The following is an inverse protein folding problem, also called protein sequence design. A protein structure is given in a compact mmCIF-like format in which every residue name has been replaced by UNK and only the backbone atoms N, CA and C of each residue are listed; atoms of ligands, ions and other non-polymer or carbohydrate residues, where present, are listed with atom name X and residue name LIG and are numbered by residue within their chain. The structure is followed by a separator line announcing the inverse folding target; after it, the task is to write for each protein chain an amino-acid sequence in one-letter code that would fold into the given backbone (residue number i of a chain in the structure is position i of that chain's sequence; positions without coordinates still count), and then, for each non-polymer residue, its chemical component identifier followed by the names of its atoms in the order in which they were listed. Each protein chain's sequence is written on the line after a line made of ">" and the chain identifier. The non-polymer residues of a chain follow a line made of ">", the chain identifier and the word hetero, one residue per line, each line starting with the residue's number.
data_IF_040056523737
#
_entry.id   IF_040056523737
#
_cell.length_a   1.000
_cell.length_b   1.000
_cell.length_c   1.000
_cell.angle_alpha   90.00
_cell.angle_beta   90.00
_cell.angle_gamma   90.00
#
_symmetry.space_group_name_H-M   'P 1'
#
loop_
_entity.id
_entity.type
_entity.pdbx_description
1 polymer ?
#
# COMPACT_ATOMS: atom_id res chain seq x y z
N UNK A 1 15.24 19.60 -2.88
CA UNK A 1 15.00 18.48 -3.58
C UNK A 1 15.41 17.64 -2.95
N UNK A 2 15.56 16.36 -2.65
CA UNK A 2 15.82 15.50 -1.62
C UNK A 2 16.31 14.96 -2.96
N UNK A 3 17.63 13.94 -2.75
CA UNK A 3 18.39 12.99 -3.90
C UNK A 3 17.53 11.88 -3.82
N UNK A 4 16.96 11.34 -4.84
CA UNK A 4 15.79 10.27 -5.61
C UNK A 4 16.48 8.85 -4.59
N UNK A 5 17.86 8.77 -5.01
CA UNK A 5 19.10 7.86 -4.51
C UNK A 5 18.61 7.70 -3.52
N UNK A 6 18.69 8.83 -2.07
CA UNK A 6 18.33 8.94 -0.58
C UNK A 6 17.42 8.45 -0.87
N UNK A 7 15.96 8.96 -1.04
CA UNK A 7 14.73 8.62 -0.51
C UNK A 7 14.72 6.95 -0.72
N UNK A 8 15.03 6.22 -2.01
CA UNK A 8 15.24 4.78 -2.16
C UNK A 8 15.79 4.19 -1.21
N UNK A 9 16.62 4.83 -0.62
CA UNK A 9 17.81 3.98 0.59
C UNK A 9 17.25 3.97 1.66
N UNK A 10 16.46 5.35 2.32
CA UNK A 10 15.99 5.44 3.43
C UNK A 10 14.54 4.57 3.49
N UNK A 11 13.69 4.68 2.37
CA UNK A 11 12.26 3.67 2.84
C UNK A 11 12.82 2.53 3.57
N UNK A 12 11.76 2.32 4.52
CA UNK A 12 11.50 0.94 5.43
C UNK A 12 10.49 0.30 5.32
N UNK A 13 10.16 -0.34 5.60
CA UNK A 13 8.53 -1.33 6.33
C UNK A 13 8.53 -0.96 7.44
N UNK A 14 7.63 0.04 7.79
CA UNK A 14 7.84 0.41 9.37
C UNK A 14 6.08 -0.28 9.50
N UNK A 15 6.11 -0.86 10.70
CA UNK A 15 5.14 -1.50 11.55
C UNK A 15 4.79 -0.99 12.84
N UNK A 16 4.76 0.63 13.27
CA UNK A 16 4.01 1.04 14.24
C UNK A 16 4.01 2.24 13.81
N UNK A 17 2.55 2.47 14.12
CA UNK A 17 2.39 4.28 13.46
C UNK A 17 1.86 4.87 14.58
N UNK A 18 1.97 6.23 14.72
CA UNK A 18 1.54 7.56 15.62
C UNK A 18 -0.33 7.22 14.88
N UNK A 19 -1.07 7.21 15.68
CA UNK A 19 -2.65 7.92 15.38
C UNK A 19 -2.83 9.15 14.79
N UNK A 20 -2.19 10.23 14.57
CA UNK A 20 -2.02 11.35 13.87
C UNK A 20 -2.31 11.02 12.50
N UNK A 21 -3.29 11.73 11.87
CA UNK A 21 -3.73 11.22 10.31
C UNK A 21 -2.81 12.49 9.67
N UNK A 22 -1.71 12.15 9.05
CA UNK A 22 -1.13 12.83 8.11
C UNK A 22 -2.26 13.56 7.17
N UNK A 23 -1.49 15.35 6.73
CA UNK A 23 -2.57 16.08 5.73
C UNK A 23 -2.82 15.43 4.73
N UNK A 24 -4.47 15.73 4.04
CA UNK A 24 -5.16 14.94 2.97
C UNK A 24 -4.38 15.68 1.81
N UNK A 25 -3.79 16.26 1.67
CA UNK A 25 -3.63 16.65 0.39
C UNK A 25 -1.83 16.14 0.53
N UNK A 26 -1.05 15.88 1.38
CA UNK A 26 -0.21 14.97 1.33
C UNK A 26 -0.57 13.55 0.84
N UNK A 27 -1.11 13.01 1.86
CA UNK A 27 -2.42 11.72 0.77
C UNK A 27 -2.48 11.33 -0.36
N UNK A 28 -2.90 12.80 -1.24
CA UNK A 28 -3.19 12.75 -2.36
C UNK A 28 -1.69 13.22 -3.22
N UNK A 29 -1.08 13.54 -2.74
CA UNK A 29 0.25 13.97 -3.58
C UNK A 29 1.31 11.97 -3.39
N UNK A 30 0.67 10.89 -2.60
CA UNK A 30 1.14 10.26 -2.92
C UNK A 30 0.70 8.84 -3.80
N UNK A 31 -0.68 9.64 -3.63
CA UNK A 31 -1.66 8.88 -4.89
C UNK A 31 -1.36 9.22 -6.32
N UNK A 32 -1.09 10.40 -6.49
CA UNK A 32 -0.66 11.26 -7.24
C UNK A 32 0.94 10.69 -7.92
N UNK A 33 1.58 10.06 -7.10
CA UNK A 33 2.78 9.62 -7.39
C UNK A 33 2.40 8.43 -8.33
N UNK A 34 1.34 7.41 -7.30
CA UNK A 34 0.97 5.80 -7.61
C UNK A 34 0.80 6.09 -9.31
N UNK A 35 0.09 6.77 -9.68
CA UNK A 35 -0.72 7.24 -10.92
C UNK A 35 -0.05 7.66 -12.09
N UNK A 36 1.44 8.11 -11.53
CA UNK A 36 1.98 8.38 -13.00
C UNK A 36 3.37 7.02 -13.00
N UNK A 37 2.90 5.94 -12.34
CA UNK A 37 3.70 4.63 -12.87
C UNK A 37 3.30 4.28 -13.92
N UNK A 38 3.94 3.42 -14.77
CA UNK A 38 4.11 2.52 -16.22
C UNK A 38 3.08 1.90 -15.81
N UNK A 39 2.26 1.40 -17.28
CA UNK A 39 0.92 0.56 -17.22
C UNK A 39 1.26 -0.46 -18.41
N UNK A 40 1.28 -1.18 -18.44
CA UNK A 40 1.42 -2.24 -19.59
C UNK A 40 0.34 -1.83 -20.79
N UNK A 41 0.81 -1.77 -22.02
CA UNK A 41 0.31 -1.04 -23.29
C UNK A 41 -0.58 -0.02 -22.44
N UNK A 42 -0.54 1.13 -21.44
CA UNK A 42 -0.53 1.86 -21.35
C UNK A 42 -2.46 2.21 -20.86
N UNK A 43 -2.72 1.39 -20.15
CA UNK A 43 -4.24 0.97 -19.89
C UNK A 43 -4.74 1.60 -18.88
N UNK A 44 -3.82 1.84 -17.42
CA UNK A 44 -4.20 2.46 -16.73
C UNK A 44 -5.36 1.83 -16.20
N UNK A 45 -5.78 0.75 -16.07
CA UNK A 45 -6.86 -0.28 -15.12
C UNK A 45 -6.71 -0.46 -13.74
N UNK A 46 -5.82 0.33 -12.57
CA UNK A 46 -6.15 0.77 -11.93
C UNK A 46 -7.47 1.44 -11.12
N UNK A 47 -7.78 1.36 -10.03
CA UNK A 47 -8.13 1.70 -8.67
C UNK A 47 -7.85 2.18 -7.51
N UNK A 48 -7.20 3.39 -6.73
CA UNK A 48 -6.52 3.84 -5.89
C UNK A 48 -7.70 4.32 -4.58
N UNK A 49 -8.15 3.02 -3.99
CA UNK A 49 -8.97 3.89 -2.69
C UNK A 49 -8.23 4.12 -1.27
N UNK A 50 -8.52 5.30 -0.65
CA UNK A 50 -8.08 5.69 0.59
C UNK A 50 -8.77 5.57 1.42
N UNK A 51 -8.34 5.02 2.27
CA UNK A 51 -9.04 4.75 4.17
C UNK A 51 -8.47 5.90 4.76
N UNK A 52 -9.04 6.72 4.82
CA UNK A 52 -8.73 8.17 5.66
C UNK A 52 -9.72 8.31 6.92
N UNK A 53 -9.45 6.68 7.59
CA UNK A 53 -10.35 6.79 8.82
C UNK A 53 -10.28 5.49 9.33
N UNK A 54 -9.41 5.87 10.35
CA UNK A 54 -8.89 4.83 11.28
C UNK A 54 -10.23 4.05 11.99
N UNK A 55 -10.91 3.82 12.40
CA UNK A 55 -12.27 3.09 12.47
C UNK A 55 -12.49 2.18 11.47
N UNK A 56 -12.96 2.72 10.03
CA UNK A 56 -12.61 2.08 8.82
C UNK A 56 -11.82 1.13 8.85
N UNK A 57 -10.47 1.36 8.74
CA UNK A 57 -9.40 1.00 8.89
C UNK A 57 -9.04 -0.18 9.29
N UNK A 58 -9.76 -0.07 10.81
CA UNK A 58 -9.90 -1.13 11.86
C UNK A 58 -10.78 -2.02 11.49
N UNK A 59 -11.82 -1.68 11.08
CA UNK A 59 -13.08 -2.59 10.34
C UNK A 59 -12.93 -3.39 9.42
N UNK A 60 -11.90 -2.94 8.63
CA UNK A 60 -11.25 -3.74 7.33
C UNK A 60 -10.50 -5.08 7.50
N UNK A 61 -9.29 -4.49 8.77
CA UNK A 61 -8.46 -5.51 9.36
C UNK A 61 -8.74 -6.34 9.85
N UNK A 62 -9.84 -6.55 11.08
CA UNK A 62 -10.56 -7.29 11.98
C UNK A 62 -11.33 -8.25 10.21
N UNK A 63 -12.42 -8.00 9.90
CA UNK A 63 -12.82 -8.51 8.52
C UNK A 63 -11.50 -9.60 8.00
N UNK A 64 -10.22 -8.69 7.65
CA UNK A 64 -9.18 -9.64 6.79
C UNK A 64 -8.59 -10.49 8.03
N UNK A 65 -8.37 -10.24 9.62
CA UNK A 65 -8.10 -10.91 9.97
C UNK A 65 -8.81 -12.24 10.86
N UNK A 66 -10.16 -12.32 10.37
CA UNK A 66 -10.91 -13.02 10.50
C UNK A 66 -10.71 -14.33 9.33
N UNK A 67 -10.91 -13.27 7.67
CA UNK A 67 -10.81 -14.43 6.61
C UNK A 67 -9.23 -15.49 6.32
N UNK A 68 -8.01 -14.53 6.84
CA UNK A 68 -6.60 -15.35 7.27
C UNK A 68 -6.10 -16.13 8.33
N UNK A 69 -7.18 -16.28 8.90
CA UNK A 69 -6.94 -16.97 10.56
C UNK A 69 -5.94 -16.10 11.28
N UNK A 70 -5.76 -14.74 11.63
CA UNK A 70 -4.67 -14.08 12.08
C UNK A 70 -5.79 -13.86 13.33
N UNK A 71 -4.54 -13.53 14.57
CA UNK A 71 -5.39 -13.17 15.60
C UNK A 71 -6.14 -11.70 15.71
N UNK A 72 -6.45 -12.03 16.97
CA UNK A 72 -7.60 -10.44 16.91
C UNK A 72 -6.83 -9.12 17.19
N UNK A 73 -5.80 -9.03 17.21
CA UNK A 73 -5.06 -8.10 17.09
C UNK A 73 -4.10 -7.44 16.22
N UNK A 74 -4.79 -8.20 14.74
CA UNK A 74 -4.49 -7.52 13.65
C UNK A 74 -5.47 -6.37 13.22
N UNK A 75 -4.38 -5.49 12.87
CA UNK A 75 -5.01 -3.75 12.97
C UNK A 75 -4.47 -3.23 11.63
N UNK A 76 -3.57 -3.73 10.83
CA UNK A 76 -2.85 -3.20 9.34
C UNK A 76 -2.21 -1.97 10.24
N UNK A 77 -1.17 -2.76 11.66
CA UNK A 77 -0.21 -2.18 12.33
C UNK A 77 -0.56 -0.66 12.86
N UNK A 78 -2.05 -0.22 13.17
CA UNK A 78 -3.03 0.80 13.67
C UNK A 78 -2.23 2.04 12.69
N UNK A 79 -1.87 1.65 11.33
CA UNK A 79 -1.87 2.94 10.42
C UNK A 79 -2.94 3.47 10.42
N UNK A 80 -2.98 4.77 10.37
CA UNK A 80 -4.34 6.21 10.70
C UNK A 80 -4.46 6.11 9.29
N UNK A 81 -3.95 5.71 8.20
CA UNK A 81 -4.50 5.70 6.99
C UNK A 81 -3.89 4.39 5.85
N UNK A 82 -5.31 3.96 5.33
CA UNK A 82 -4.14 2.63 3.87
C UNK A 82 -4.83 3.45 3.00
N UNK A 83 -3.85 3.16 1.93
CA UNK A 83 -4.30 3.15 0.88
C UNK A 83 -4.27 1.74 -0.15
N UNK A 84 -5.35 0.96 -0.76
CA UNK A 84 -5.24 0.14 -1.60
C UNK A 84 -5.49 0.23 -3.01
N UNK A 85 -4.28 -0.41 -3.42
CA UNK A 85 -4.59 -0.35 -5.63
C UNK A 85 -5.18 -1.79 -5.66
N UNK A 86 -6.43 -1.37 -6.38
CA UNK A 86 -6.88 -2.65 -7.19
C UNK A 86 -6.97 -2.42 -8.64
N UNK A 87 -6.98 -3.58 -9.37
CA UNK A 87 -7.10 -3.77 -10.72
C UNK A 87 -7.92 -4.49 -11.33
N UNK A 88 -8.27 -3.72 -12.51
CA UNK A 88 -9.56 -4.91 -13.43
C UNK A 88 -9.46 -6.07 -13.06
N UNK A 89 -10.16 -7.16 -13.31
CA UNK A 89 -10.28 -8.61 -13.05
C UNK A 89 -9.72 -9.02 -14.25
N UNK A 90 -9.26 -10.22 -14.36
CA UNK A 90 -8.58 -10.83 -15.57
C UNK A 90 -8.20 -9.88 -16.18
N UNK A 91 -7.05 -9.11 -15.84
CA UNK A 91 -6.36 -8.26 -16.82
C UNK A 91 -4.69 -9.05 -16.37
N UNK A 92 -3.89 -9.18 -17.26
CA UNK A 92 -2.84 -9.67 -17.80
C UNK A 92 -1.78 -9.31 -16.45
N UNK A 93 -1.84 -7.65 -16.66
CA UNK A 93 -0.52 -6.47 -16.20
C UNK A 93 -0.98 -6.10 -15.03
N UNK A 94 -2.00 -6.83 -14.22
CA UNK A 94 -2.68 -6.02 -12.86
C UNK A 94 -1.69 -6.46 -11.72
N UNK A 95 -0.79 -7.44 -11.66
CA UNK A 95 0.04 -7.46 -10.16
C UNK A 95 1.09 -6.80 -10.40
N UNK A 96 1.89 -6.35 -12.02
CA UNK A 96 2.74 -5.89 -12.31
C UNK A 96 3.21 -4.55 -12.20
N UNK A 97 1.62 -3.70 -12.55
CA UNK A 97 1.26 -2.42 -12.90
C UNK A 97 1.10 -2.00 -11.44
N UNK A 98 0.27 -2.99 -10.54
CA UNK A 98 0.00 -2.39 -9.43
C UNK A 98 1.43 -2.28 -8.36
N UNK A 99 2.52 -3.67 -8.51
CA UNK A 99 3.48 -3.08 -7.89
C UNK A 99 4.27 -1.77 -8.05
N UNK A 100 4.44 -1.83 -9.71
CA UNK A 100 5.09 -0.37 -10.14
C UNK A 100 4.50 0.95 -9.44
N UNK A 101 3.01 0.60 -9.14
CA UNK A 101 2.52 2.32 -8.80
C UNK A 101 2.70 1.84 -7.32
N UNK A 102 2.55 1.14 -6.35
CA UNK A 102 2.53 0.72 -5.19
C UNK A 102 4.50 1.01 -5.23
N UNK A 103 5.22 1.12 -5.31
CA UNK A 103 6.74 1.54 -5.24
C UNK A 103 7.19 3.03 -5.36
N UNK A 104 5.93 3.76 -6.31
CA UNK A 104 5.80 5.39 -6.13
C UNK A 104 5.41 5.89 -5.18
N UNK A 105 4.31 5.10 -4.67
CA UNK A 105 4.05 5.60 -3.35
C UNK A 105 4.45 5.48 -2.36
N UNK A 106 5.31 4.40 -2.12
CA UNK A 106 6.14 4.12 -0.50
C UNK A 106 7.14 5.47 -0.91
N UNK A 107 7.87 5.01 -2.13
CA UNK A 107 8.62 7.01 -2.10
C UNK A 107 8.31 7.70 -1.74
N UNK A 108 6.88 8.07 -2.27
CA UNK A 108 6.66 9.57 -2.56
C UNK A 108 6.23 9.66 -0.49
N UNK A 109 5.61 8.76 0.20
CA UNK A 109 5.27 8.57 1.39
C UNK A 109 6.69 8.98 2.22
N UNK A 110 7.94 8.36 1.83
CA UNK A 110 9.28 8.61 2.45
C UNK A 110 9.60 9.97 1.80
N UNK A 111 9.70 10.51 1.02
CA UNK A 111 9.77 11.90 0.58
C UNK A 111 9.16 12.82 1.54
N UNK A 112 7.70 12.78 1.63
CA UNK A 112 6.98 13.58 2.61
C UNK A 112 7.31 13.53 3.78
N UNK A 113 8.66 12.39 4.53
CA UNK A 113 8.47 11.96 6.22
C UNK A 113 7.54 11.54 6.71
N UNK A 114 6.96 10.69 5.80
CA UNK A 114 6.02 9.84 6.44
C UNK A 114 6.69 8.39 6.22
N UNK A 115 5.88 7.71 6.91
CA UNK A 115 6.44 5.96 6.78
C UNK A 115 5.46 4.84 6.14
N UNK A 116 5.82 3.66 5.99
CA UNK A 116 4.44 3.12 5.21
C UNK A 116 4.86 1.50 5.69
N UNK A 117 3.87 0.63 4.91
CA UNK A 117 3.88 -0.76 4.96
C UNK A 117 3.64 -1.37 4.03
N UNK A 118 3.77 -2.24 3.04
CA UNK A 118 2.84 -2.76 2.26
C UNK A 118 2.44 -3.67 2.59
N UNK A 119 1.11 -4.08 2.55
CA UNK A 119 0.41 -5.36 3.12
C UNK A 119 -0.41 -6.06 2.22
N UNK A 120 0.02 -7.50 2.11
CA UNK A 120 -0.23 -8.51 1.47
C UNK A 120 -1.95 -9.04 1.14
N UNK A 121 -2.23 -9.38 2.94
CA UNK A 121 -2.78 -10.08 2.95
C UNK A 121 -4.24 -9.60 2.41
N UNK A 122 -4.42 -8.18 2.29
CA UNK A 122 -5.53 -7.91 1.37
C UNK A 122 -6.34 -8.44 -0.18
N UNK A 123 -5.09 -8.30 -0.86
CA UNK A 123 -4.85 -9.01 -1.56
C UNK A 123 -5.14 -10.78 -1.84
N UNK A 124 -4.86 -11.50 -0.99
CA UNK A 124 -5.43 -12.77 -0.45
C UNK A 124 -6.97 -12.98 -0.16
N UNK A 125 -7.55 -12.51 0.73
CA UNK A 125 -8.99 -12.26 1.20
C UNK A 125 -9.60 -11.06 0.54
N UNK A 126 -9.83 -10.66 -0.44
CA UNK A 126 -10.44 -9.40 -0.62
C UNK A 126 -11.49 -10.14 -1.91
N UNK A 127 -11.67 -11.53 -2.08
CA UNK A 127 -12.88 -12.00 -2.19
C UNK A 127 -14.00 -12.80 -1.36
N UNK A 128 -12.97 -13.02 -0.09
CA UNK A 128 -14.45 -13.16 1.10
C UNK A 128 -15.16 -12.48 1.08
N UNK A 129 -16.45 -12.98 1.38
CA UNK A 129 -17.90 -12.10 1.52
C UNK A 129 -17.71 -10.92 2.25
N UNK A 130 -17.45 -11.25 3.32
CA UNK A 130 -17.46 -10.54 4.37
C UNK A 130 -16.59 -9.01 4.03
N UNK A 131 -14.85 -9.26 3.16
CA UNK A 131 -13.88 -8.59 3.38
C UNK A 131 -14.56 -7.73 1.64
N UNK A 132 -14.92 -8.24 1.10
CA UNK A 132 -15.48 -8.04 -0.43
C UNK A 132 -16.50 -7.00 0.05
N UNK A 133 -17.54 -7.40 0.97
CA UNK A 133 -18.58 -6.02 1.12
C UNK A 133 -17.91 -4.88 1.49
N UNK A 134 -17.10 -4.83 2.80
CA UNK A 134 -16.35 -3.70 2.95
C UNK A 134 -15.47 -2.98 2.11
N UNK A 135 -15.61 -3.43 0.94
CA UNK A 135 -14.14 -2.96 0.09
C UNK A 135 -15.01 -2.42 -0.97
N UNK A 136 -16.45 -2.87 -1.15
CA UNK A 136 -17.48 -2.16 -1.87
C UNK A 136 -17.73 -1.25 -1.36
N UNK A 137 -18.13 -1.14 -0.03
CA UNK A 137 -18.82 0.16 0.90
C UNK A 137 -17.82 1.51 1.23
N UNK A 138 -16.17 0.73 0.48
CA UNK A 138 -14.92 1.25 0.77
C UNK A 138 -15.08 2.30 -0.84
N UNK A 139 -15.44 1.82 -1.69
CA UNK A 139 -15.46 2.30 -2.82
C UNK A 139 -14.42 1.42 -3.77
N UNK A 140 -14.34 0.27 -3.83
CA UNK A 140 -13.23 -0.44 -4.63
C UNK A 140 -14.35 -1.01 -5.55
N UNK A 141 -13.92 -0.99 -6.64
CA UNK A 141 -15.24 -0.98 -7.78
C UNK A 141 -15.06 -2.97 -8.07
N UNK A 142 -16.20 -3.37 -8.05
CA UNK A 142 -16.76 -4.50 -8.10
C UNK A 142 -15.81 -5.54 -9.13
N UNK A 143 -15.98 -4.83 -10.34
CA UNK A 143 -15.18 -5.91 -11.01
C UNK A 143 -13.49 -5.60 -11.01
N UNK A 144 -12.91 -5.26 -9.63
CA UNK A 144 -11.80 -5.18 -9.36
C UNK A 144 -11.03 -6.22 -8.48
N UNK A 145 -10.37 -6.70 -8.56
CA UNK A 145 -9.18 -7.39 -7.77
C UNK A 145 -8.18 -6.26 -6.55
N UNK A 146 -8.00 -6.60 -5.41
CA UNK A 146 -6.82 -5.84 -4.82
C UNK A 146 -5.67 -6.38 -5.35
N UNK A 147 -4.65 -6.15 -5.97
CA UNK A 147 -3.19 -5.94 -5.90
C UNK A 147 -2.48 -5.75 -4.93
N UNK A 148 -2.86 -4.81 -3.93
CA UNK A 148 -1.89 -4.70 -2.79
C UNK A 148 -2.91 -3.25 -2.47
N UNK A 149 -2.16 -3.19 -0.74
CA UNK A 149 -2.46 -2.17 0.05
C UNK A 149 -1.29 -1.34 0.81
N UNK A 150 -1.06 -0.69 1.27
CA UNK A 150 -0.39 0.54 2.35
C UNK A 150 -0.80 0.82 3.55
N UNK A 151 -0.60 0.69 4.29
CA UNK A 151 -0.73 2.04 5.75
C UNK A 151 0.45 2.74 5.75
N UNK A 152 -0.01 3.79 5.85
CA UNK A 152 0.97 4.90 5.94
C UNK A 152 0.45 5.57 7.09
N UNK A 153 1.54 6.47 7.70
CA UNK A 153 1.40 7.35 8.27
C UNK A 153 2.74 7.62 9.34
N UNK A 154 2.75 8.43 10.10
CA UNK A 154 4.12 9.11 11.22
C UNK A 154 4.38 7.75 11.74
N UNK A 155 5.77 7.69 11.83
CA UNK A 155 6.47 6.99 12.54
C UNK A 155 6.37 7.19 14.09
N UNK A 156 6.16 5.61 14.49
CA UNK A 156 5.97 5.74 16.50
C UNK A 156 7.02 5.23 16.40
N UNK A 157 7.98 4.39 16.07
CA UNK A 157 9.19 3.69 16.47
C UNK A 157 9.68 3.40 15.60
N UNK A 158 11.27 3.41 15.43
CA UNK A 158 12.04 3.36 14.53
C UNK A 158 11.97 1.81 14.25
N UNK A 159 12.63 1.23 12.79
CA UNK A 159 12.52 0.29 12.31
C UNK A 159 14.28 0.14 11.98
N UNK A 160 14.96 -1.14 12.47
CA UNK A 160 16.23 -0.94 12.20
C UNK A 160 16.34 -1.12 10.48
N UNK A 161 17.49 -1.04 10.09
CA UNK A 161 17.91 -0.60 8.91
C UNK A 161 18.44 -2.44 8.00
N UNK A 162 17.99 -3.11 8.00
CA UNK A 162 18.75 -4.67 7.30
C UNK A 162 19.71 -4.17 6.13
N UNK A 163 20.87 -4.95 5.72
CA UNK A 163 21.46 -4.76 5.31
C UNK A 163 21.18 -5.25 4.08
N UNK A 164 21.31 -4.88 3.11
CA UNK A 164 21.16 -5.63 1.68
C UNK A 164 21.97 -6.48 0.92
N UNK A 165 21.81 -7.60 -0.09
CA UNK A 165 22.74 -8.12 -0.64
C UNK A 165 23.46 -7.31 -1.36
N UNK A 166 24.71 -8.01 -1.93
CA UNK A 166 25.43 -7.46 -2.71
C UNK A 166 25.62 -8.40 -3.62
N UNK A 167 26.45 -8.24 -4.64
CA UNK A 167 26.89 -9.16 -6.25
C UNK A 167 25.96 -9.98 -6.18
N UNK A 168 24.52 -9.04 -6.71
CA UNK A 168 23.38 -9.82 -7.83
C UNK A 168 23.49 -9.13 -8.91
N UNK A 169 24.37 -8.62 -9.53
CA UNK A 169 24.74 -7.69 -10.80
C UNK A 169 25.43 -8.84 -11.43
N UNK A 170 25.11 -9.29 -12.49
CA UNK A 170 25.99 -9.89 -14.04
C UNK A 170 26.09 -8.56 -14.77
N UNK A 171 27.06 -8.43 -15.60
CA UNK A 171 27.04 -7.34 -16.77
C UNK A 171 27.99 -8.28 -17.94
N UNK A 172 27.23 -8.63 -18.75
CA UNK A 172 27.86 -9.07 -20.21
C UNK A 172 28.16 -7.84 -21.28
N UNK A 173 29.30 -7.78 -21.89
CA UNK A 173 30.21 -6.60 -22.41
C UNK A 173 30.14 -7.08 -24.24
#
# INVERSE_FOLDING_TARGET
>A
MSNLMEVIKSRRSTRAFKSELPPKDQIMQIVEAAEWAPSGMGKYLWHFTVIYNAEKSLKLARAVAEADNRGPQYNFYGAPVNIIISYKRDEHHALVDGAAAMENLLLMATELGLVSCWINQLRETCDVPEVRALLTEYGVPEDHIVVCSAAIGYIEKETPAKPRHEGLVSITE
#
